data_IF_716382785958
#
_entry.id   IF_716382785958
#
_cell.length_a   1.000
_cell.length_b   1.000
_cell.length_c   1.000
_cell.angle_alpha   90.00
_cell.angle_beta   90.00
_cell.angle_gamma   90.00
#
_symmetry.space_group_name_H-M   'P 1'
#
loop_
_entity.id
_entity.type
_entity.pdbx_description
1 polymer ?
#
# COMPACT_ATOMS: atom_id res chain seq x y z
N UNK A 1 -10.76 -7.47 1.18
CA UNK A 1 -11.07 -5.84 0.65
C UNK A 1 -10.50 -5.87 -1.12
N UNK A 2 -11.37 -5.66 -1.66
CA UNK A 2 -11.87 -5.61 -3.00
C UNK A 2 -9.53 -4.21 -3.66
N UNK A 3 -9.08 -5.00 -4.65
CA UNK A 3 -7.87 -3.81 -5.01
C UNK A 3 -8.84 -2.47 -5.43
N UNK A 4 -9.88 -2.25 -5.97
CA UNK A 4 -10.43 -1.08 -6.80
C UNK A 4 -11.09 -0.33 -5.30
N UNK A 5 -11.86 -0.70 -4.15
CA UNK A 5 -11.92 -0.28 -2.97
C UNK A 5 -10.22 0.56 -2.28
N UNK A 6 -9.41 0.05 -2.38
CA UNK A 6 -8.32 0.22 -1.70
C UNK A 6 -7.30 1.41 -2.67
N UNK A 7 -7.59 0.99 -4.27
CA UNK A 7 -7.22 2.33 -4.93
C UNK A 7 -8.13 3.87 -5.38
N UNK A 8 -9.54 3.51 -4.73
CA UNK A 8 -10.29 4.54 -4.09
C UNK A 8 -9.93 5.29 -2.89
N UNK A 9 -9.52 4.12 -1.84
CA UNK A 9 -8.44 5.11 -0.89
C UNK A 9 -7.25 6.06 -1.17
N UNK A 10 -6.70 5.35 -1.96
CA UNK A 10 -5.56 6.08 -2.68
C UNK A 10 -5.66 7.47 -2.80
N UNK A 11 -6.87 6.97 -4.42
CA UNK A 11 -7.30 8.41 -4.99
C UNK A 11 -7.89 9.76 -3.90
N UNK A 12 -8.36 9.34 -3.35
CA UNK A 12 -9.21 10.31 -2.31
C UNK A 12 -8.12 10.63 -0.83
N UNK A 13 -7.07 10.62 -0.79
CA UNK A 13 -5.59 10.61 -0.42
C UNK A 13 -6.48 9.79 1.57
N UNK A 14 -6.92 9.13 1.47
CA UNK A 14 -7.89 8.35 2.80
C UNK A 14 -6.71 7.43 3.28
N UNK A 15 -5.58 7.59 3.27
CA UNK A 15 -4.70 6.71 4.28
C UNK A 15 -3.63 6.88 4.33
N UNK A 16 -3.28 5.97 5.98
CA UNK A 16 -2.02 6.90 6.36
C UNK A 16 -0.77 5.66 6.38
N UNK A 17 0.41 6.65 6.57
CA UNK A 17 1.56 5.21 6.69
C UNK A 17 1.59 5.20 7.96
N UNK A 18 2.15 3.65 8.60
CA UNK A 18 2.76 3.95 9.76
C UNK A 18 4.39 4.05 9.97
N UNK A 19 4.71 4.82 11.02
CA UNK A 19 6.15 5.08 11.70
C UNK A 19 7.17 4.24 11.23
N UNK A 20 6.96 2.93 11.10
CA UNK A 20 7.43 1.59 10.67
C UNK A 20 7.49 1.76 9.04
N UNK A 21 6.33 2.28 8.60
CA UNK A 21 6.22 1.97 6.84
C UNK A 21 7.42 3.03 6.37
N UNK A 22 7.10 4.24 7.32
CA UNK A 22 7.52 5.74 6.61
C UNK A 22 9.44 5.58 7.18
N UNK A 23 9.93 5.29 8.24
CA UNK A 23 11.29 4.42 8.48
C UNK A 23 11.76 3.71 7.36
N UNK A 24 10.93 2.78 6.57
CA UNK A 24 11.38 1.66 5.70
C UNK A 24 11.48 2.24 4.48
N UNK A 25 10.53 3.52 3.99
CA UNK A 25 10.56 4.14 2.73
C UNK A 25 11.78 4.73 2.80
N UNK A 26 12.09 5.82 3.65
CA UNK A 26 13.31 6.57 4.06
C UNK A 26 14.48 5.49 3.67
N UNK A 27 14.58 4.60 4.39
CA UNK A 27 15.84 3.77 4.23
C UNK A 27 16.06 3.00 2.71
N UNK A 28 15.01 2.83 2.03
CA UNK A 28 14.89 2.72 0.48
C UNK A 28 15.20 3.59 -0.22
N UNK A 29 15.26 5.39 0.35
CA UNK A 29 14.82 6.02 -1.00
C UNK A 29 12.87 5.48 -1.87
N UNK A 30 12.33 5.75 -1.05
CA UNK A 30 11.38 5.65 -1.68
C UNK A 30 9.96 6.21 -1.26
N UNK A 31 9.55 6.94 -2.39
CA UNK A 31 8.35 8.02 -2.13
C UNK A 31 7.31 7.69 -1.76
N UNK A 32 6.84 8.55 -1.68
CA UNK A 32 5.07 8.76 -1.61
C UNK A 32 4.49 8.31 -3.18
N UNK A 33 4.92 9.09 -3.78
CA UNK A 33 4.31 8.93 -5.35
C UNK A 33 4.69 7.84 -6.37
N UNK A 34 5.69 7.25 -5.51
CA UNK A 34 6.17 5.99 -5.93
C UNK A 34 5.70 4.78 -5.70
N UNK A 35 4.94 4.78 -4.27
CA UNK A 35 4.01 4.04 -3.67
C UNK A 35 2.78 3.82 -4.29
N UNK A 36 2.39 5.26 -4.37
CA UNK A 36 0.84 5.53 -4.79
C UNK A 36 0.77 4.90 -6.51
N UNK A 37 2.00 5.37 -6.86
CA UNK A 37 1.61 4.95 -8.78
C UNK A 37 1.40 3.56 -9.05
N UNK A 38 2.55 2.59 -7.98
CA UNK A 38 2.66 0.84 -8.25
C UNK A 38 1.13 0.50 -7.65
N UNK A 39 0.36 1.30 -6.64
CA UNK A 39 -1.35 0.77 -6.03
C UNK A 39 -1.85 1.20 -7.29
N UNK A 40 -1.60 2.00 -7.85
CA UNK A 40 -3.17 2.66 -9.02
C UNK A 40 -2.55 2.34 -10.41
N UNK A 41 -1.23 1.93 -10.62
CA UNK A 41 -1.17 1.84 -12.16
C UNK A 41 -0.81 0.23 -12.38
N UNK A 42 -0.24 -0.24 -11.34
CA UNK A 42 0.78 -2.13 -11.50
C UNK A 42 -0.13 -3.29 -11.22
N UNK A 43 0.40 -3.90 -12.26
CA UNK A 43 -0.51 -5.10 -11.99
C UNK A 43 -0.24 -6.12 -10.77
N UNK A 44 -1.62 -6.94 -10.25
CA UNK A 44 -1.21 -7.73 -9.18
C UNK A 44 -0.96 -9.09 -9.15
N UNK A 45 0.59 -9.13 -9.44
CA UNK A 45 0.85 -10.69 -9.82
C UNK A 45 0.62 -11.57 -8.58
N UNK A 46 0.02 -11.60 -7.62
CA UNK A 46 -0.49 -13.05 -6.53
C UNK A 46 -1.52 -12.08 -5.68
N UNK A 47 -2.32 -12.88 -5.01
CA UNK A 47 -3.49 -12.40 -4.03
C UNK A 47 -3.00 -12.99 -2.97
N UNK A 48 -2.71 -13.19 -1.77
CA UNK A 48 -2.78 -13.84 -0.15
C UNK A 48 -3.58 -13.56 0.74
N UNK A 49 -4.62 -14.30 0.52
CA UNK A 49 -5.98 -13.50 1.33
C UNK A 49 -5.84 -14.22 2.61
N UNK A 50 -5.02 -15.29 3.31
CA UNK A 50 -4.52 -15.67 4.50
C UNK A 50 -3.28 -15.56 4.53
N UNK A 51 -2.61 -14.20 4.54
CA UNK A 51 -1.04 -14.31 4.82
C UNK A 51 -1.47 -14.04 6.75
N UNK A 52 -0.24 -14.82 7.27
CA UNK A 52 -0.29 -14.86 8.58
C UNK A 52 0.25 -13.10 9.57
N UNK A 53 0.40 -12.59 8.16
CA UNK A 53 0.52 -11.24 8.43
C UNK A 53 -0.03 -10.35 7.67
N UNK A 54 -1.60 -10.90 7.34
CA UNK A 54 -2.30 -9.80 6.84
C UNK A 54 -3.80 -9.62 7.97
N UNK A 55 -2.87 -9.79 9.25
CA UNK A 55 -3.78 -9.33 10.44
C UNK A 55 -2.57 -8.52 11.25
N UNK A 56 -2.80 -6.84 11.46
CA UNK A 56 -2.94 -5.99 12.55
C UNK A 56 -4.10 -5.12 12.85
N UNK A 57 -5.24 -5.79 12.94
CA UNK A 57 -6.13 -4.70 13.99
C UNK A 57 -5.26 -3.88 15.01
#
# INVERSE_FOLDING_TARGET
MDIHAIREQIRAGNYKFSDHAVKRMIKRSIRREEMEAVVLHDEIIEEYPHDKYSQAV
#
